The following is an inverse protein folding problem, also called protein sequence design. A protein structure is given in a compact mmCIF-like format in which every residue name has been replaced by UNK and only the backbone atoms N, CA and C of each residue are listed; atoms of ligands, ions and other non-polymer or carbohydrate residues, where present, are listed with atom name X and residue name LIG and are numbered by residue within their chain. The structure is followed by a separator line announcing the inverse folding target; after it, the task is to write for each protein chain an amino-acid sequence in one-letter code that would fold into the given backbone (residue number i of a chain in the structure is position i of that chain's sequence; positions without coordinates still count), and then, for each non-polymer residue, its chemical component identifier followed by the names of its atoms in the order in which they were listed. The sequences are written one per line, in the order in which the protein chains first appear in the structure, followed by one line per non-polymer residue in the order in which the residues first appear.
data_IF_542766458736
#
_entry.id   IF_542766458736
#
_cell.length_a   1.000
_cell.length_b   1.000
_cell.length_c   1.000
_cell.angle_alpha   90.00
_cell.angle_beta   90.00
_cell.angle_gamma   90.00
#
_symmetry.space_group_name_H-M   'P 1'
#
loop_
_entity.id
_entity.type
_entity.pdbx_description
1 polymer ?
#
# COMPACT_ATOMS: atom_id res chain seq x y z
N UNK A 1 -0.93 4.26 -26.61
CA UNK A 1 0.33 5.20 -25.78
C UNK A 1 1.19 4.97 -26.28
N UNK A 2 2.13 5.97 -25.99
CA UNK A 2 3.43 6.21 -26.41
C UNK A 2 4.41 5.47 -25.40
N UNK A 3 5.91 5.13 -25.77
CA UNK A 3 6.81 4.29 -24.70
C UNK A 3 7.25 5.52 -23.65
N UNK A 4 6.88 7.02 -23.74
CA UNK A 4 6.86 7.69 -22.67
C UNK A 4 5.96 7.17 -21.77
N UNK A 5 4.35 7.10 -22.23
CA UNK A 5 3.32 6.70 -21.32
C UNK A 5 3.43 5.50 -20.66
N UNK A 6 3.60 4.57 -21.32
CA UNK A 6 4.14 3.27 -21.40
C UNK A 6 5.19 3.23 -20.23
N UNK A 7 6.14 3.84 -20.07
CA UNK A 7 7.17 4.19 -18.58
C UNK A 7 6.72 4.68 -17.65
N UNK A 8 5.91 5.48 -17.59
CA UNK A 8 5.23 6.10 -16.60
C UNK A 8 4.06 5.38 -15.61
N UNK A 9 3.36 4.70 -16.42
CA UNK A 9 2.54 3.88 -16.08
C UNK A 9 3.09 2.32 -15.47
N UNK A 10 4.39 2.24 -16.13
CA UNK A 10 5.15 1.69 -15.61
C UNK A 10 5.65 1.39 -13.97
N UNK A 11 6.18 2.91 -13.50
CA UNK A 11 6.61 3.36 -13.02
C UNK A 11 6.01 3.47 -11.63
N UNK A 12 4.32 4.11 -12.18
CA UNK A 12 3.48 4.80 -11.24
C UNK A 12 2.53 2.81 -10.34
N UNK A 13 2.92 1.63 -11.18
CA UNK A 13 2.86 0.15 -10.60
C UNK A 13 3.63 -0.11 -10.18
N UNK A 14 4.83 0.45 -10.34
CA UNK A 14 5.96 -0.22 -9.69
C UNK A 14 6.25 0.27 -8.02
N UNK A 15 5.67 1.45 -8.16
CA UNK A 15 5.66 2.78 -6.86
C UNK A 15 4.70 1.87 -5.54
N UNK A 16 3.74 1.70 -6.61
CA UNK A 16 2.26 1.46 -5.76
C UNK A 16 2.98 -0.14 -4.82
N UNK A 17 3.56 -0.76 -5.87
CA UNK A 17 3.75 -2.14 -5.46
C UNK A 17 5.16 -2.14 -4.20
N UNK A 18 5.97 -1.21 -4.40
CA UNK A 18 7.13 -0.88 -3.49
C UNK A 18 6.66 -0.63 -2.32
N UNK A 19 5.63 0.10 -1.65
CA UNK A 19 4.80 0.43 -1.15
C UNK A 19 4.46 -0.59 0.14
N UNK A 20 3.29 -1.18 -0.43
CA UNK A 20 3.38 -2.81 -0.56
C UNK A 20 3.90 -3.55 -0.02
N UNK A 21 4.94 -4.14 -0.86
CA UNK A 21 6.32 -4.75 -0.33
C UNK A 21 6.77 -4.55 1.13
N UNK A 22 6.77 -2.86 1.07
CA UNK A 22 7.73 -2.30 2.65
C UNK A 22 6.58 -2.48 3.93
N UNK A 23 5.47 -2.39 3.69
CA UNK A 23 4.49 -2.69 4.73
C UNK A 23 3.55 -3.44 5.22
N UNK A 24 4.04 -4.51 3.84
CA UNK A 24 3.33 -5.84 3.82
C UNK A 24 3.35 -7.22 5.59
N UNK A 25 4.34 -6.58 5.95
CA UNK A 25 5.54 -7.33 6.94
C UNK A 25 5.54 -6.44 8.44
N UNK A 26 5.31 -5.26 8.38
CA UNK A 26 5.12 -4.35 9.15
C UNK A 26 3.98 -4.40 10.90
N UNK A 27 4.64 -4.81 11.59
CA UNK A 27 3.98 -4.28 12.61
C UNK A 27 3.03 -2.85 12.83
N UNK A 28 1.93 -3.34 12.64
CA UNK A 28 1.11 -1.63 12.33
C UNK A 28 1.05 -1.45 14.01
N UNK A 29 1.50 0.12 14.34
CA UNK A 29 1.22 1.37 15.06
C UNK A 29 0.49 2.41 14.19
N UNK A 30 0.20 3.33 14.90
CA UNK A 30 -0.67 4.39 14.66
C UNK A 30 0.39 5.47 13.61
N UNK A 31 1.92 5.09 14.65
CA UNK A 31 2.97 5.85 13.29
C UNK A 31 3.11 5.35 11.75
N UNK A 32 2.96 3.98 12.03
CA UNK A 32 3.22 2.78 10.52
C UNK A 32 2.00 3.74 9.78
N UNK A 33 0.68 3.58 10.31
CA UNK A 33 -0.31 4.14 9.60
C UNK A 33 0.03 5.35 8.65
N UNK A 34 0.31 6.26 9.59
CA UNK A 34 0.69 7.74 9.53
C UNK A 34 1.74 7.34 8.09
N UNK A 35 2.65 6.73 8.32
CA UNK A 35 3.75 7.08 7.71
C UNK A 35 3.11 5.73 5.78
N UNK A 36 2.32 5.44 6.25
CA UNK A 36 1.51 4.79 4.81
C UNK A 36 1.12 5.85 4.38
N UNK A 37 -0.13 6.64 5.28
CA UNK A 37 -0.79 7.81 4.35
C UNK A 37 0.26 8.79 3.81
N UNK A 38 1.29 9.40 4.75
CA UNK A 38 2.08 9.93 3.72
C UNK A 38 2.59 9.75 2.80
N UNK A 39 3.24 8.07 2.52
CA UNK A 39 3.90 7.51 1.14
C UNK A 39 3.19 7.67 0.28
N UNK A 40 1.05 7.51 0.29
CA UNK A 40 0.52 7.20 -0.38
C UNK A 40 -0.04 8.78 -1.30
N UNK A 41 0.07 9.35 -0.05
CA UNK A 41 -0.01 10.86 -0.58
C UNK A 41 0.69 11.60 -1.63
N UNK A 42 1.98 11.16 -1.41
CA UNK A 42 3.21 11.38 -1.91
C UNK A 42 3.61 10.89 -3.60
N UNK A 43 2.58 9.15 -3.78
CA UNK A 43 2.70 8.47 -4.74
C UNK A 43 1.64 9.32 -5.43
N UNK A 44 -0.03 9.62 -4.89
CA UNK A 44 -0.55 10.14 -5.51
C UNK A 44 -0.42 11.43 -6.84
N UNK A 45 0.12 12.10 -5.67
CA UNK A 45 1.20 13.82 -6.12
C UNK A 45 1.65 13.73 -6.95
N UNK A 46 2.93 12.54 -7.12
CA UNK A 46 3.68 12.55 -8.24
C UNK A 46 3.12 11.93 -9.93
N UNK A 47 2.35 11.34 -9.39
CA UNK A 47 1.40 10.69 -10.85
C UNK A 47 0.29 11.71 -10.89
N UNK A 48 0.22 13.29 -10.45
CA UNK A 48 -0.57 14.08 -10.69
C UNK A 48 -2.27 13.40 -10.30
N UNK A 49 -2.62 12.70 -9.50
CA UNK A 49 -3.65 12.58 -8.06
C UNK A 49 -4.65 12.17 -9.15
N UNK A 50 -4.53 11.29 -10.51
CA UNK A 50 -5.68 10.81 -11.18
C UNK A 50 -6.12 10.02 -10.70
N UNK A 51 -7.11 9.61 -10.64
CA UNK A 51 -8.23 8.20 -10.04
C UNK A 51 -7.50 7.09 -10.35
N UNK A 52 -6.80 6.74 -11.29
CA UNK A 52 -5.96 5.31 -11.35
C UNK A 52 -5.01 5.26 -10.13
N UNK A 53 -4.12 6.30 -10.63
CA UNK A 53 -3.00 5.85 -8.77
C UNK A 53 -3.64 6.00 -7.76
N UNK A 54 -4.87 6.90 -7.33
CA UNK A 54 -5.47 6.59 -6.14
C UNK A 54 -6.10 5.41 -5.94
N UNK A 55 -7.05 4.67 -7.18
CA UNK A 55 -7.40 3.53 -6.82
C UNK A 55 -6.30 2.32 -6.55
N UNK A 56 -5.59 2.65 -7.18
CA UNK A 56 -4.10 1.57 -7.01
C UNK A 56 -3.61 1.40 -5.65
N UNK A 57 -3.46 2.64 -5.16
CA UNK A 57 -2.82 3.11 -3.57
C UNK A 57 -4.13 2.69 -2.62
N UNK A 58 -5.52 2.82 -2.91
CA UNK A 58 -6.42 2.50 -1.63
C UNK A 58 -6.70 0.76 -1.97
N UNK A 59 -6.77 0.46 -3.09
CA UNK A 59 -6.12 -1.49 -3.25
C UNK A 59 -5.03 -1.76 -2.20
N UNK A 60 -3.88 -1.02 -2.59
CA UNK A 60 -2.50 -1.86 -1.57
C UNK A 60 -2.83 -1.49 -0.49
N UNK A 61 -3.49 -0.24 0.74
CA UNK A 61 -3.59 -0.05 1.78
C UNK A 61 -4.97 -0.83 2.38
N UNK A 62 -5.67 -1.27 1.55
CA UNK A 62 -6.81 -2.41 2.05
C UNK A 62 -6.04 -3.82 2.01
N UNK A 63 -5.40 -4.05 1.27
CA UNK A 63 -4.29 -5.91 1.28
C UNK A 63 -3.40 -5.22 2.32
N UNK A 64 -2.71 -4.36 2.74
CA UNK A 64 -1.94 -4.23 4.03
C UNK A 64 -2.82 -4.50 5.43
N UNK A 65 -4.14 -3.93 5.32
CA UNK A 65 -4.94 -3.63 6.36
C UNK A 65 -5.19 -5.39 6.54
N UNK A 66 -5.87 -5.98 5.68
CA UNK A 66 -5.96 -7.41 5.27
C UNK A 66 -5.00 -8.14 6.05
N UNK A 67 -3.98 -8.29 5.69
CA UNK A 67 -2.96 -8.99 5.93
C UNK A 67 -2.26 -8.93 7.66
N UNK A 68 -2.99 -7.57 8.14
CA UNK A 68 -2.53 -7.56 9.46
C UNK A 68 -3.44 -7.76 10.84
N UNK A 69 -4.76 -8.04 10.13
CA UNK A 69 -6.42 -8.17 10.49
C UNK A 69 -5.96 -9.93 10.79
N UNK A 70 -5.34 -10.83 9.93
CA UNK A 70 -5.33 -11.88 9.38
C UNK A 70 -3.91 -12.62 10.81
N UNK A 71 -2.87 -11.69 10.75
CA UNK A 71 -1.96 -11.63 12.02
C UNK A 71 -2.63 -11.60 12.80
N UNK A 72 -3.62 -10.97 13.52
CA UNK A 72 -4.10 -10.42 14.59
C UNK A 72 -5.12 -11.66 15.05
N UNK A 73 -5.89 -12.01 13.95
CA UNK A 73 -6.80 -13.23 14.69
C UNK A 73 -5.98 -14.46 15.09
N UNK A 74 -4.61 -14.56 14.28
CA UNK A 74 -3.93 -15.98 14.66
C UNK A 74 -3.33 -15.97 15.97
N UNK A 75 -2.85 -14.34 15.89
CA UNK A 75 -2.31 -14.65 17.93
C UNK A 75 -3.21 -14.75 18.74
N UNK A 76 -4.71 -14.47 18.27
CA UNK A 76 -5.52 -14.60 19.23
C UNK A 76 -6.08 -15.82 19.40
N UNK A 77 -5.89 -17.28 18.99
CA UNK A 77 -6.04 -18.20 18.60
C UNK A 77 -5.24 -19.19 19.00
N UNK A 78 -4.10 -18.88 19.41
CA UNK A 78 -3.39 -19.46 20.14
C UNK A 78 -3.02 -19.65 21.72
N UNK A 79 -3.90 -18.34 22.25
CA UNK A 79 -4.46 -18.22 23.52
C UNK A 79 -5.15 -18.68 24.26
N UNK A 80 -6.02 -19.54 23.81
CA UNK A 80 -6.90 -20.54 24.01
C UNK A 80 -6.80 -22.05 23.80
N UNK A 81 -5.40 -22.63 23.51
CA UNK A 81 -5.16 -23.96 23.26
C UNK A 81 -4.41 -24.48 24.09
#
# INVERSE_FOLDING_TARGET
MNDGQKEEYYRMVTDCWRLFLKYRKSVISNGVWESIIRETDMIAEKYGNTKFVQGLLLLVMDEIERLQDEKGEQNNGQKHG
#
